data_IF_488613877950
#
_entry.id   IF_488613877950
#
_cell.length_a   1.000
_cell.length_b   1.000
_cell.length_c   1.000
_cell.angle_alpha   90.00
_cell.angle_beta   90.00
_cell.angle_gamma   90.00
#
_symmetry.space_group_name_H-M   'P 1'
#
loop_
_entity.id
_entity.type
_entity.pdbx_description
1 polymer ?
#
# COMPACT_ATOMS: atom_id res chain seq x y z
N UNK A 1 3.59 1.31 65.40
CA UNK A 1 5.66 1.35 64.64
C UNK A 1 5.44 2.63 63.79
N UNK A 2 6.79 3.17 64.73
CA UNK A 2 6.98 4.31 63.68
C UNK A 2 8.05 3.92 62.76
N UNK A 3 7.80 4.45 61.24
CA UNK A 3 9.25 4.45 60.33
C UNK A 3 9.65 5.62 60.41
N UNK A 4 10.66 6.09 60.89
CA UNK A 4 11.24 7.50 60.28
C UNK A 4 11.30 7.51 58.61
N UNK A 5 11.16 9.57 58.76
CA UNK A 5 12.12 9.19 57.13
C UNK A 5 12.74 9.49 57.20
N UNK A 6 14.33 9.29 56.10
CA UNK A 6 15.55 9.79 55.95
C UNK A 6 15.56 10.85 55.05
N UNK A 7 15.83 11.53 54.85
CA UNK A 7 16.11 12.96 54.14
C UNK A 7 17.59 13.01 52.83
N UNK A 8 17.60 13.13 51.93
CA UNK A 8 18.51 14.01 51.20
C UNK A 8 19.80 13.71 50.70
N UNK A 9 19.96 13.79 49.51
CA UNK A 9 21.33 13.86 48.56
C UNK A 9 21.45 14.40 47.51
N UNK A 10 21.59 15.78 47.20
CA UNK A 10 21.04 16.20 45.58
C UNK A 10 22.15 15.88 45.29
N UNK A 11 22.46 15.31 44.24
CA UNK A 11 23.94 15.31 43.26
C UNK A 11 23.79 15.91 41.76
N UNK A 12 23.95 16.96 42.34
CA UNK A 12 23.98 17.69 40.30
C UNK A 12 25.07 17.31 39.69
N UNK A 13 24.82 16.11 38.55
CA UNK A 13 25.22 15.99 37.27
C UNK A 13 24.84 16.33 36.25
N UNK A 14 25.49 16.90 35.54
CA UNK A 14 25.52 17.64 34.44
C UNK A 14 24.79 17.50 33.09
N UNK A 15 23.81 17.79 32.44
CA UNK A 15 23.49 17.32 31.38
C UNK A 15 24.02 17.47 29.95
N UNK A 16 25.13 16.41 30.10
CA UNK A 16 25.80 16.10 28.60
C UNK A 16 24.33 15.90 28.04
N UNK A 17 24.58 16.81 26.72
CA UNK A 17 23.42 16.83 25.30
C UNK A 17 24.00 15.90 24.64
N UNK A 18 23.34 14.41 25.20
CA UNK A 18 23.88 13.31 23.77
C UNK A 18 23.30 13.86 22.63
N UNK A 19 23.57 14.50 21.48
CA UNK A 19 22.98 14.90 20.41
C UNK A 19 22.35 13.27 19.70
N UNK A 20 21.62 12.59 19.84
CA UNK A 20 20.96 11.33 19.15
C UNK A 20 20.99 11.57 17.90
N UNK A 21 22.28 11.67 17.03
CA UNK A 21 22.52 11.33 15.58
C UNK A 21 21.93 10.18 15.31
N UNK A 22 20.29 10.63 14.26
CA UNK A 22 19.50 9.40 13.94
C UNK A 22 20.18 8.69 12.80
N UNK A 23 20.94 7.64 13.16
CA UNK A 23 21.38 6.73 12.76
C UNK A 23 20.59 5.87 11.46
N UNK A 24 20.06 6.85 10.53
CA UNK A 24 19.50 5.81 9.58
C UNK A 24 20.19 4.41 9.82
N UNK A 25 18.69 3.33 9.91
CA UNK A 25 19.36 2.39 9.75
C UNK A 25 18.82 1.96 8.41
N UNK A 26 19.99 2.05 7.08
CA UNK A 26 19.99 1.56 5.71
C UNK A 26 20.37 0.21 6.45
N UNK A 27 18.99 -0.80 6.00
CA UNK A 27 18.88 -2.13 6.43
C UNK A 27 19.24 -2.34 4.77
N UNK A 28 20.47 -2.47 4.53
CA UNK A 28 21.84 -3.30 3.17
C UNK A 28 21.86 -4.56 3.59
N UNK A 29 21.03 -5.66 3.05
CA UNK A 29 21.38 -6.95 3.23
C UNK A 29 22.28 -7.62 2.39
N UNK A 30 22.74 -6.90 1.51
CA UNK A 30 24.13 -7.38 0.77
C UNK A 30 25.04 -8.55 1.35
N UNK A 31 24.94 -9.47 1.89
CA UNK A 31 25.17 -10.68 2.40
C UNK A 31 26.29 -11.53 1.07
N UNK A 32 26.85 -10.79 0.23
CA UNK A 32 26.68 -11.75 -1.10
C UNK A 32 28.26 -12.70 -0.52
N UNK A 33 27.51 -14.08 -0.23
CA UNK A 33 27.94 -15.19 -0.51
C UNK A 33 28.26 -16.06 -1.32
N UNK A 34 29.52 -15.97 -2.39
CA UNK A 34 29.89 -16.39 -3.23
C UNK A 34 29.85 -17.84 -3.70
N UNK A 35 28.45 -18.36 -3.30
CA UNK A 35 27.88 -19.54 -3.60
C UNK A 35 27.92 -19.54 -4.90
N UNK A 36 28.65 -20.47 -6.19
CA UNK A 36 28.47 -21.02 -7.64
C UNK A 36 26.82 -21.29 -7.25
N UNK A 37 25.85 -20.75 -7.78
CA UNK A 37 24.34 -21.06 -7.83
C UNK A 37 24.51 -22.45 -8.42
N UNK A 38 24.04 -23.38 -8.05
CA UNK A 38 23.92 -24.46 -8.11
C UNK A 38 22.61 -24.41 -9.50
N UNK A 39 22.50 -25.32 -10.33
CA UNK A 39 21.45 -24.90 -11.54
C UNK A 39 20.14 -25.06 -11.48
N UNK A 40 19.64 -25.71 -10.22
CA UNK A 40 18.78 -25.71 -9.41
C UNK A 40 18.45 -23.82 -9.59
N UNK A 41 19.05 -23.54 -8.42
CA UNK A 41 19.32 -22.19 -8.48
C UNK A 41 18.67 -20.54 -9.75
N UNK A 42 20.08 -21.35 -10.76
CA UNK A 42 20.12 -20.97 -11.78
C UNK A 42 18.66 -20.75 -12.76
N UNK A 43 18.02 -22.17 -12.56
CA UNK A 43 16.76 -22.21 -13.58
C UNK A 43 15.53 -21.79 -12.69
N UNK A 44 15.67 -21.33 -11.66
CA UNK A 44 14.15 -20.54 -10.57
C UNK A 44 14.56 -19.35 -11.06
N UNK A 45 15.64 -18.34 -10.68
CA UNK A 45 16.01 -16.99 -10.95
C UNK A 45 15.55 -17.02 -12.66
N UNK A 46 15.24 -17.99 -13.38
CA UNK A 46 15.01 -17.85 -14.83
C UNK A 46 13.09 -17.90 -14.80
N UNK A 47 12.62 -18.58 -13.87
CA UNK A 47 11.25 -18.36 -13.50
C UNK A 47 10.38 -17.29 -13.16
N UNK A 48 9.65 -16.87 -13.21
CA UNK A 48 8.92 -15.52 -12.58
C UNK A 48 8.33 -15.97 -11.07
N UNK A 49 8.82 -15.01 -10.53
CA UNK A 49 8.28 -14.97 -8.90
C UNK A 49 7.06 -15.28 -8.44
N UNK A 50 6.11 -15.31 -9.58
CA UNK A 50 4.86 -15.36 -9.62
C UNK A 50 4.50 -17.00 -9.68
N UNK A 51 5.19 -17.96 -10.65
CA UNK A 51 5.12 -19.10 -10.71
C UNK A 51 5.09 -19.96 -9.46
N UNK A 52 6.40 -20.00 -9.32
CA UNK A 52 6.98 -20.93 -8.37
C UNK A 52 6.59 -20.49 -6.49
N UNK A 53 6.42 -21.15 -5.60
CA UNK A 53 6.25 -20.75 -4.38
C UNK A 53 8.00 -21.10 -3.87
N UNK A 54 8.42 -20.33 -2.74
CA UNK A 54 9.82 -20.54 -2.56
C UNK A 54 9.79 -22.27 -1.86
N UNK A 55 10.77 -23.06 -1.83
CA UNK A 55 10.67 -23.88 -0.78
C UNK A 55 11.26 -24.14 0.20
N UNK A 56 11.86 -23.27 0.84
CA UNK A 56 11.93 -22.51 2.28
C UNK A 56 10.67 -22.55 3.04
N UNK A 57 9.75 -21.96 2.13
CA UNK A 57 8.60 -21.88 2.76
C UNK A 57 7.23 -22.62 2.37
N UNK A 58 7.50 -23.96 2.14
CA UNK A 58 6.44 -25.35 1.59
C UNK A 58 6.92 -26.15 3.06
N UNK A 59 5.60 -26.28 3.09
CA UNK A 59 5.39 -27.38 4.54
C UNK A 59 5.70 -28.55 3.97
N UNK A 60 6.14 -29.72 4.77
CA UNK A 60 6.07 -30.93 4.33
C UNK A 60 5.02 -32.04 4.29
N UNK A 61 4.35 -31.59 5.45
CA UNK A 61 2.89 -32.28 5.40
C UNK A 61 1.79 -31.12 5.88
N UNK A 62 0.59 -30.90 5.31
CA UNK A 62 -0.02 -30.06 5.38
C UNK A 62 -1.07 -30.15 6.68
N UNK A 63 -0.94 -29.25 7.49
CA UNK A 63 -1.72 -29.19 9.15
C UNK A 63 -3.18 -29.01 9.02
N UNK A 64 -3.72 -28.07 7.72
CA UNK A 64 -5.18 -27.64 7.93
C UNK A 64 -6.27 -28.58 7.71
N UNK A 65 -7.44 -29.30 8.63
CA UNK A 65 -8.27 -30.08 8.16
C UNK A 65 -9.42 -29.22 8.20
N UNK A 66 -10.03 -29.25 7.12
CA UNK A 66 -11.31 -28.65 6.80
C UNK A 66 -12.65 -29.75 7.01
N UNK A 67 -13.54 -28.74 7.68
CA UNK A 67 -14.50 -29.66 7.70
C UNK A 67 -15.19 -30.49 6.60
N UNK A 68 -14.93 -29.51 5.43
CA UNK A 68 -15.38 -30.59 4.32
C UNK A 68 -14.05 -30.25 3.40
N UNK A 69 -14.12 -31.35 2.64
CA UNK A 69 -12.60 -31.39 1.60
C UNK A 69 -12.87 -30.45 0.41
N UNK A 70 -13.90 -30.77 0.05
CA UNK A 70 -14.63 -29.55 -0.91
C UNK A 70 -14.09 -28.39 -0.98
N UNK A 71 -14.67 -27.95 0.21
CA UNK A 71 -13.80 -26.59 0.88
C UNK A 71 -12.39 -25.96 0.56
N UNK A 72 -11.74 -26.92 0.06
CA UNK A 72 -10.15 -26.09 -0.22
C UNK A 72 -10.18 -26.58 -1.22
N UNK A 73 -10.84 -27.08 -2.51
CA UNK A 73 -10.40 -26.80 -3.93
C UNK A 73 -10.94 -25.49 -4.43
N UNK A 74 -10.19 -24.40 -4.84
CA UNK A 74 -10.33 -23.10 -5.57
C UNK A 74 -9.22 -22.89 -6.81
N UNK A 75 -9.71 -23.18 -7.68
CA UNK A 75 -9.12 -23.50 -9.09
C UNK A 75 -8.60 -21.76 -9.31
N UNK A 76 -7.52 -21.74 -9.48
CA UNK A 76 -6.77 -20.18 -9.90
C UNK A 76 -6.08 -20.10 -11.44
N UNK A 77 -6.13 -19.13 -12.02
CA UNK A 77 -5.58 -18.94 -13.42
C UNK A 77 -3.55 -19.24 -13.25
N UNK A 78 -3.30 -20.17 -14.40
CA UNK A 78 -2.04 -20.48 -14.16
C UNK A 78 -1.22 -19.69 -15.51
N UNK A 79 -2.56 -19.67 -16.67
CA UNK A 79 -2.08 -18.98 -18.00
C UNK A 79 -1.84 -17.65 -18.22
N UNK A 80 -0.94 -17.00 -18.63
CA UNK A 80 -0.66 -15.68 -18.97
C UNK A 80 -1.35 -15.13 -19.74
N UNK A 81 -2.10 -16.08 -21.00
CA UNK A 81 -2.81 -15.63 -21.95
C UNK A 81 -3.94 -14.54 -21.38
N UNK A 82 -4.45 -15.91 -20.42
CA UNK A 82 -5.76 -15.07 -20.18
C UNK A 82 -5.48 -13.80 -19.08
N UNK A 83 -4.39 -13.69 -18.30
CA UNK A 83 -4.03 -12.40 -18.37
C UNK A 83 -3.64 -11.49 -19.17
N UNK A 84 -3.30 -11.33 -19.93
CA UNK A 84 -2.73 -10.34 -21.47
C UNK A 84 -4.28 -9.69 -21.76
N UNK A 85 -5.29 -10.77 -21.89
CA UNK A 85 -6.69 -10.86 -22.50
C UNK A 85 -7.32 -9.78 -21.86
N UNK A 86 -7.28 -9.79 -20.22
CA UNK A 86 -8.00 -8.91 -19.11
C UNK A 86 -7.30 -7.96 -19.28
N UNK A 87 -6.10 -7.23 -19.81
CA UNK A 87 -5.46 -6.43 -19.35
C UNK A 87 -5.59 -5.32 -20.82
N UNK A 88 -5.67 -6.08 -21.91
CA UNK A 88 -5.90 -5.82 -22.95
C UNK A 88 -7.50 -4.42 -22.88
N UNK A 89 -8.78 -5.77 -22.28
CA UNK A 89 -9.81 -5.34 -21.69
C UNK A 89 -10.03 -4.13 -21.30
N UNK A 90 -9.09 -4.12 -20.20
CA UNK A 90 -9.28 -3.12 -19.29
C UNK A 90 -8.68 -1.95 -19.32
N UNK A 91 -7.14 -1.74 -19.93
CA UNK A 91 -6.58 -0.68 -20.32
C UNK A 91 -6.70 -0.18 -21.82
N UNK A 92 -7.46 -1.08 -22.78
CA UNK A 92 -7.31 -0.84 -24.42
C UNK A 92 -6.09 -1.44 -25.36
N UNK A 93 -6.57 -1.17 -26.20
CA UNK A 93 -5.30 -2.00 -27.29
C UNK A 93 -3.65 -1.78 -26.89
N UNK A 94 -3.02 -2.88 -26.07
CA UNK A 94 -1.37 -2.70 -26.27
C UNK A 94 -1.43 -2.63 -24.65
N UNK A 95 -2.59 -2.68 -23.71
CA UNK A 95 -2.48 -2.92 -22.55
C UNK A 95 -1.72 -3.75 -21.87
N UNK A 96 -1.28 -4.72 -22.41
CA UNK A 96 -0.71 -6.14 -21.46
C UNK A 96 0.98 -5.85 -21.65
N UNK A 97 1.00 -4.94 -22.62
CA UNK A 97 2.47 -4.45 -22.90
C UNK A 97 3.18 -3.33 -21.92
N UNK A 98 1.95 -2.50 -21.35
CA UNK A 98 2.27 -1.63 -20.42
C UNK A 98 3.32 -1.77 -18.94
N UNK A 99 2.72 -2.94 -18.55
CA UNK A 99 3.33 -3.44 -17.42
C UNK A 99 4.43 -4.80 -17.90
N UNK A 100 5.35 -5.09 -17.11
CA UNK A 100 6.52 -6.41 -16.89
C UNK A 100 5.55 -7.44 -16.49
N UNK A 101 6.01 -8.69 -17.44
CA UNK A 101 4.74 -10.10 -16.56
C UNK A 101 4.89 -10.29 -15.49
N UNK A 102 6.10 -9.81 -14.67
CA UNK A 102 5.77 -9.71 -12.86
C UNK A 102 4.87 -8.98 -12.14
N UNK A 103 4.65 -7.65 -12.75
CA UNK A 103 4.03 -6.76 -12.15
C UNK A 103 2.28 -7.00 -11.84
N UNK A 104 2.12 -7.41 -13.65
CA UNK A 104 0.68 -8.03 -14.46
C UNK A 104 0.29 -8.83 -13.14
N UNK A 105 1.20 -9.78 -12.81
CA UNK A 105 0.92 -10.96 -11.50
C UNK A 105 0.71 -10.27 -10.53
N UNK A 106 1.62 -9.77 -9.83
CA UNK A 106 1.86 -8.68 -8.66
C UNK A 106 0.18 -7.89 -8.14
N UNK A 107 -0.05 -7.16 -9.26
CA UNK A 107 -1.27 -6.21 -9.39
C UNK A 107 -2.26 -7.86 -9.20
N UNK A 108 -2.78 -8.63 -9.61
CA UNK A 108 -4.14 -8.98 -9.88
C UNK A 108 -3.74 -10.34 -8.60
N UNK A 109 -2.74 -10.73 -7.47
CA UNK A 109 -2.87 -11.26 -6.60
C UNK A 109 -3.08 -10.57 -5.57
N UNK A 110 -4.19 -11.19 -4.90
CA UNK A 110 -4.99 -11.28 -2.98
C UNK A 110 -4.21 -11.99 -2.19
N UNK A 111 -3.41 -10.71 -0.95
CA UNK A 111 -2.97 -11.40 -0.54
C UNK A 111 -3.33 -13.26 0.53
N UNK A 112 -4.80 -13.27 0.29
CA UNK A 112 -5.13 -14.64 1.36
C UNK A 112 -4.61 -15.57 -0.06
N UNK A 113 -3.92 -15.57 -1.12
CA UNK A 113 -3.17 -16.47 -2.42
C UNK A 113 -2.25 -16.75 -1.45
N UNK A 114 -1.92 -18.18 -1.31
CA UNK A 114 -1.05 -18.62 -0.91
C UNK A 114 -0.09 -18.04 0.31
N UNK A 115 -1.21 -18.06 1.20
CA UNK A 115 -0.75 -17.15 2.31
C UNK A 115 0.55 -16.25 2.54
N UNK A 116 0.08 -15.18 1.29
CA UNK A 116 0.87 -14.06 1.20
C UNK A 116 2.49 -14.66 1.03
N UNK A 117 2.66 -15.89 0.41
CA UNK A 117 4.46 -16.09 0.06
C UNK A 117 4.74 -15.97 -1.18
N UNK A 118 4.00 -15.67 -1.95
CA UNK A 118 4.11 -14.68 -3.26
C UNK A 118 3.65 -13.20 -3.08
N UNK A 119 4.52 -12.20 -3.97
CA UNK A 119 4.01 -10.67 -4.11
C UNK A 119 2.48 -10.62 -4.31
N UNK A 120 1.81 -10.17 -3.22
CA UNK A 120 0.68 -9.78 -3.38
C UNK A 120 0.11 -8.06 -3.51
N UNK A 121 -0.94 -7.54 -3.97
CA UNK A 121 -1.57 -6.25 -4.42
C UNK A 121 -1.51 -4.59 -3.49
N UNK A 122 -1.52 -5.19 -1.72
CA UNK A 122 -2.15 -4.72 -1.30
C UNK A 122 -1.30 -2.88 -0.94
N UNK A 123 -0.13 -2.92 -1.10
CA UNK A 123 0.74 -1.54 -1.49
C UNK A 123 0.32 -1.29 -2.30
N UNK A 124 0.16 -1.89 -3.69
CA UNK A 124 -0.23 -1.15 -4.83
C UNK A 124 -1.36 -0.36 -5.18
N UNK A 125 -2.76 -1.29 -4.23
CA UNK A 125 -4.20 -1.14 -3.90
C UNK A 125 -4.28 0.34 -2.84
N UNK A 126 -3.24 0.50 -1.83
CA UNK A 126 -3.30 1.57 -1.01
C UNK A 126 -3.02 2.68 -1.87
N UNK A 127 -1.85 2.93 -2.46
CA UNK A 127 -1.53 3.60 -3.54
C UNK A 127 -2.03 4.31 -4.66
N UNK A 128 -3.11 3.33 -5.27
CA UNK A 128 -4.21 3.53 -6.23
C UNK A 128 -5.29 4.15 -5.59
N UNK A 129 -5.68 3.49 -4.52
CA UNK A 129 -7.08 4.34 -3.71
C UNK A 129 -6.14 5.51 -3.76
N UNK A 130 -5.17 6.04 -3.37
CA UNK A 130 -4.90 7.82 -3.04
C UNK A 130 -4.65 8.38 -4.35
N UNK A 131 -4.52 7.91 -5.47
CA UNK A 131 -4.40 8.46 -6.46
C UNK A 131 -5.33 8.86 -7.45
N UNK A 132 -6.13 7.42 -6.98
CA UNK A 132 -8.10 7.97 -7.31
C UNK A 132 -8.34 9.11 -7.03
N UNK A 133 -8.53 9.13 -4.74
CA UNK A 133 -9.15 10.17 -4.58
C UNK A 133 -8.81 11.66 -4.98
N UNK A 134 -7.38 11.53 -5.22
CA UNK A 134 -6.44 13.20 -5.82
C UNK A 134 -7.09 13.35 -6.72
N UNK A 135 -6.92 12.59 -8.13
CA UNK A 135 -7.76 13.06 -9.32
C UNK A 135 -8.95 12.89 -9.22
N UNK A 136 -10.11 12.28 -8.75
CA UNK A 136 -11.27 12.44 -7.81
C UNK A 136 -11.35 14.12 -7.71
N UNK A 137 -10.81 14.65 -6.54
CA UNK A 137 -10.52 15.76 -6.14
C UNK A 137 -10.60 16.73 -7.27
N UNK A 138 -9.46 16.70 -7.75
CA UNK A 138 -8.88 17.45 -8.49
C UNK A 138 -10.03 17.46 -10.07
N UNK A 139 -10.83 16.71 -10.38
CA UNK A 139 -11.56 16.56 -10.82
C UNK A 139 -13.21 17.83 -10.56
N UNK A 140 -13.39 16.96 -9.61
CA UNK A 140 -14.24 17.88 -8.39
C UNK A 140 -14.22 19.74 -8.48
N UNK A 141 -13.08 19.64 -8.50
CA UNK A 141 -12.43 21.20 -8.08
C UNK A 141 -11.93 21.87 -9.55
N UNK A 142 -11.58 21.10 -10.50
CA UNK A 142 -11.52 21.79 -11.95
C UNK A 142 -13.09 22.05 -12.93
N UNK A 143 -14.32 21.86 -12.09
CA UNK A 143 -15.80 22.14 -12.66
C UNK A 143 -15.59 23.17 -12.04
N UNK A 144 -16.93 23.92 -12.88
CA UNK A 144 -17.35 25.09 -13.32
C UNK A 144 -18.21 25.55 -11.44
N UNK A 145 -18.12 26.42 -11.00
CA UNK A 145 -18.94 26.56 -9.36
C UNK A 145 -20.36 25.66 -9.44
N UNK A 146 -20.40 24.56 -8.99
CA UNK A 146 -21.92 24.02 -8.60
C UNK A 146 -23.03 25.29 -8.03
N UNK A 147 -23.93 24.95 -8.37
CA UNK A 147 -25.33 25.42 -7.04
C UNK A 147 -25.30 25.00 -6.00
N UNK A 148 -25.08 25.97 -4.81
CA UNK A 148 -25.23 25.53 -3.60
C UNK A 148 -23.84 24.98 -2.64
N UNK A 149 -22.60 24.85 -3.60
CA UNK A 149 -21.71 24.99 -3.18
C UNK A 149 -20.85 25.80 -2.18
N UNK A 150 -21.42 27.33 -2.62
CA UNK A 150 -21.20 28.05 -1.47
C UNK A 150 -22.06 28.00 0.32
N UNK A 151 -21.39 27.87 1.32
CA UNK A 151 -21.94 27.70 1.85
C UNK A 151 -22.57 28.83 2.75
N UNK A 152 -24.09 28.34 3.14
CA UNK A 152 -25.09 29.68 3.75
C UNK A 152 -24.28 30.56 5.21
N UNK A 153 -23.93 31.21 5.44
CA UNK A 153 -23.32 32.11 6.68
C UNK A 153 -24.40 32.91 7.24
N UNK A 154 -24.80 32.69 8.74
CA UNK A 154 -25.59 32.96 9.57
C UNK A 154 -25.56 34.54 9.75
N UNK A 155 -24.24 34.87 9.30
CA UNK A 155 -24.12 36.26 9.81
C UNK A 155 -23.29 37.22 8.51
N UNK A 156 -24.23 36.60 7.50
CA UNK A 156 -23.79 37.13 6.12
C UNK A 156 -24.08 38.77 6.33
N UNK A 157 -24.79 39.47 7.27
CA UNK A 157 -25.28 40.87 7.23
C UNK A 157 -23.51 41.75 7.69
N UNK A 158 -22.58 40.82 8.39
CA UNK A 158 -21.65 41.32 9.42
C UNK A 158 -19.95 40.93 8.52
N UNK A 159 -20.20 39.84 7.48
CA UNK A 159 -19.04 38.73 7.10
C UNK A 159 -19.53 38.68 5.91
N UNK A 160 -18.94 39.31 4.48
CA UNK A 160 -18.76 38.88 3.02
C UNK A 160 -17.74 37.94 2.74
N UNK A 161 -17.85 36.52 2.30
CA UNK A 161 -16.47 35.50 1.76
C UNK A 161 -15.64 36.57 1.31
N UNK A 162 -14.30 35.90 1.13
CA UNK A 162 -13.53 36.77 0.25
C UNK A 162 -13.51 35.97 -1.05
N UNK A 163 -14.17 36.54 -2.53
CA UNK A 163 -14.68 35.68 -3.78
C UNK A 163 -13.26 36.29 -4.29
N UNK A 164 -12.60 34.85 -5.02
CA UNK A 164 -11.58 34.75 -6.08
C UNK A 164 -12.04 33.61 -6.74
N UNK A 165 -11.50 33.65 -8.41
CA UNK A 165 -12.08 32.68 -8.94
C UNK A 165 -11.21 30.96 -8.75
N UNK A 166 -9.69 31.51 -8.24
CA UNK A 166 -9.57 29.99 -7.54
C UNK A 166 -10.21 29.47 -6.34
N UNK A 167 -10.67 30.17 -5.52
CA UNK A 167 -11.60 29.83 -4.33
C UNK A 167 -12.73 29.20 -4.14
N UNK A 168 -13.75 30.19 -5.57
CA UNK A 168 -15.25 29.65 -5.97
C UNK A 168 -15.10 27.82 -6.28
N UNK A 169 -14.15 27.91 -6.80
CA UNK A 169 -13.70 26.31 -7.32
C UNK A 169 -13.67 24.96 -6.23
N UNK A 170 -12.99 25.26 -5.31
CA UNK A 170 -12.82 24.51 -3.87
C UNK A 170 -13.93 24.33 -2.85
N UNK A 171 -15.01 25.73 -3.07
CA UNK A 171 -16.32 25.23 -2.75
C UNK A 171 -17.14 24.14 -3.33
N UNK A 172 -16.66 23.69 -4.51
CA UNK A 172 -17.62 22.67 -5.34
C UNK A 172 -17.44 21.42 -4.32
N UNK A 173 -16.24 21.02 -3.47
CA UNK A 173 -15.86 20.34 -1.89
C UNK A 173 -16.83 19.97 -1.15
N UNK A 174 -18.02 21.14 -0.72
CA UNK A 174 -18.82 20.99 0.17
C UNK A 174 -19.93 20.06 -0.37
N UNK A 175 -20.53 20.18 -2.13
CA UNK A 175 -22.00 19.45 -2.37
C UNK A 175 -21.19 17.76 -2.30
N UNK A 176 -19.77 17.94 -3.55
CA UNK A 176 -19.51 16.68 -3.97
C UNK A 176 -17.40 16.39 -3.39
N UNK A 177 -17.75 15.61 -2.50
CA UNK A 177 -16.61 15.13 -1.91
C UNK A 177 -15.99 13.64 -2.84
N UNK A 178 -14.77 13.72 -2.54
CA UNK A 178 -14.61 12.40 -3.38
C UNK A 178 -14.29 10.87 -2.30
N UNK A 179 -14.90 10.23 -2.81
CA UNK A 179 -15.34 9.45 -1.08
C UNK A 179 -14.34 8.01 -1.96
N UNK A 180 -13.95 7.41 -0.66
CA UNK A 180 -12.71 6.47 -0.63
C UNK A 180 -13.14 5.03 -1.02
#
# INVERSE_FOLDING_TARGET
>A
MAMQPCRSGLARGQQVLRAASLRAACYSTTATTNTTPDASTAYRARRGRWEVTPEGMSAPIRMDFAKKPQNKIWAVNNDPRVLNEMYDELLGPNGSRMLPDELKWLAITHKSFDQGRRGFNDKLALMGRMTLVMEAAKDIVSQEPLPGAKAIDEFESERQPFESPQLSQVDNLNVRTPRP
#
